data_IF_334179156937
#
_entry.id   IF_334179156937
#
_cell.length_a   1.000
_cell.length_b   1.000
_cell.length_c   1.000
_cell.angle_alpha   90.00
_cell.angle_beta   90.00
_cell.angle_gamma   90.00
#
_symmetry.space_group_name_H-M   'P 1'
#
loop_
_entity.id
_entity.type
_entity.pdbx_description
1 polymer ?
#
# COMPACT_ATOMS: atom_id res chain seq x y z
N UNK A 1 -17.51 26.95 -15.29
CA UNK A 1 -18.25 25.60 -14.74
C UNK A 1 -17.51 25.23 -13.29
N UNK A 2 -18.11 24.94 -12.15
CA UNK A 2 -17.56 24.76 -11.09
C UNK A 2 -17.78 23.33 -10.97
N UNK A 3 -16.61 22.99 -10.39
CA UNK A 3 -16.40 21.09 -10.00
C UNK A 3 -16.50 21.49 -8.96
N UNK A 4 -16.40 20.19 -8.07
CA UNK A 4 -16.54 20.20 -6.15
C UNK A 4 -15.39 20.52 -6.05
N UNK A 5 -15.51 21.40 -4.51
CA UNK A 5 -14.56 21.83 -3.99
C UNK A 5 -13.00 21.15 -3.86
N UNK A 6 -13.05 19.49 -3.97
CA UNK A 6 -12.37 18.73 -3.44
C UNK A 6 -11.46 18.50 -4.85
N UNK A 7 -12.44 18.27 -6.28
CA UNK A 7 -11.98 18.56 -7.49
C UNK A 7 -10.94 19.79 -7.62
N UNK A 8 -11.40 20.52 -7.17
CA UNK A 8 -10.87 22.00 -7.87
C UNK A 8 -9.40 22.05 -7.31
N UNK A 9 -9.50 21.54 -6.06
CA UNK A 9 -8.25 22.01 -5.50
C UNK A 9 -7.07 20.84 -5.18
N UNK A 10 -7.31 19.75 -5.45
CA UNK A 10 -6.85 18.24 -5.36
C UNK A 10 -5.00 18.64 -6.56
N UNK A 11 -4.13 18.76 -6.00
CA UNK A 11 -2.95 18.67 -6.70
C UNK A 11 -2.70 17.63 -7.12
N UNK A 12 -2.53 17.77 -8.74
CA UNK A 12 -1.79 16.60 -9.44
C UNK A 12 -0.51 15.94 -9.03
N UNK A 13 -0.92 14.75 -9.65
CA UNK A 13 0.94 14.22 -9.22
C UNK A 13 2.16 15.13 -10.47
N UNK A 14 2.32 15.38 -9.52
CA UNK A 14 3.97 15.96 -10.59
C UNK A 14 5.09 14.63 -10.80
N UNK A 15 4.55 13.65 -10.32
CA UNK A 15 5.43 13.05 -10.94
C UNK A 15 4.78 12.01 -12.85
N UNK A 16 3.70 12.12 -12.52
CA UNK A 16 2.76 11.84 -13.91
C UNK A 16 2.87 13.05 -14.72
N UNK A 17 2.59 14.43 -14.18
CA UNK A 17 3.18 15.86 -14.82
C UNK A 17 4.99 15.49 -15.63
N UNK A 18 5.45 15.48 -14.82
CA UNK A 18 7.18 15.35 -15.26
C UNK A 18 7.06 13.87 -16.59
N UNK A 19 6.81 12.98 -16.20
CA UNK A 19 6.59 11.64 -16.91
C UNK A 19 5.97 12.21 -18.04
N UNK A 20 4.66 13.00 -18.40
CA UNK A 20 4.35 13.34 -20.12
C UNK A 20 5.04 14.14 -20.35
N UNK A 21 5.91 15.22 -19.67
CA UNK A 21 6.73 16.02 -20.17
C UNK A 21 7.89 15.45 -21.35
N UNK A 22 8.54 14.01 -20.24
CA UNK A 22 9.13 13.66 -21.15
C UNK A 22 9.16 12.65 -22.13
N UNK A 23 7.82 12.14 -22.16
CA UNK A 23 7.35 11.26 -22.93
C UNK A 23 6.96 11.77 -24.50
N UNK A 24 6.43 13.09 -23.99
CA UNK A 24 6.13 13.97 -25.48
C UNK A 24 7.68 14.42 -26.32
N UNK A 25 8.51 14.57 -25.35
CA UNK A 25 9.78 15.35 -26.10
C UNK A 25 10.72 13.48 -27.15
N UNK A 26 10.36 12.49 -26.48
CA UNK A 26 11.33 11.15 -26.72
C UNK A 26 10.04 11.08 -27.96
N UNK A 27 8.72 11.47 -27.71
CA UNK A 27 7.71 11.49 -29.30
C UNK A 27 8.60 12.48 -30.18
N UNK A 28 9.24 13.31 -30.13
CA UNK A 28 9.99 14.42 -31.08
C UNK A 28 11.01 14.08 -31.35
N UNK A 29 11.65 12.69 -31.23
CA UNK A 29 12.79 12.20 -31.27
C UNK A 29 13.84 12.59 -30.50
N UNK A 30 13.93 13.11 -29.49
CA UNK A 30 14.68 12.85 -28.31
C UNK A 30 15.40 12.07 -27.76
N UNK A 31 16.67 11.63 -27.95
CA UNK A 31 17.08 10.88 -26.70
C UNK A 31 17.48 10.95 -25.47
N UNK A 32 16.36 10.47 -24.61
CA UNK A 32 16.07 10.89 -23.44
C UNK A 32 15.96 9.39 -22.34
N UNK A 33 16.98 9.30 -21.44
CA UNK A 33 17.09 8.13 -20.19
C UNK A 33 16.16 8.70 -19.25
N UNK A 34 14.93 8.19 -19.15
CA UNK A 34 13.71 8.34 -18.37
C UNK A 34 13.88 7.51 -17.08
N UNK A 35 13.87 8.56 -15.86
CA UNK A 35 14.41 7.53 -14.87
C UNK A 35 13.03 7.98 -13.99
N UNK A 36 11.73 8.22 -14.34
CA UNK A 36 11.11 9.12 -13.36
C UNK A 36 9.87 8.50 -12.63
N UNK A 37 9.93 7.76 -13.49
CA UNK A 37 8.16 6.45 -12.80
C UNK A 37 8.81 5.22 -12.39
N UNK A 38 8.81 4.36 -11.75
CA UNK A 38 9.22 3.67 -10.75
C UNK A 38 8.24 2.54 -11.32
N UNK A 39 8.41 2.25 -13.05
CA UNK A 39 8.04 1.49 -13.49
C UNK A 39 8.88 0.32 -14.27
N UNK A 40 8.99 -1.00 -14.43
CA UNK A 40 9.88 -1.82 -15.16
C UNK A 40 9.86 -1.90 -16.38
N UNK A 41 10.80 -1.72 -17.46
CA UNK A 41 10.49 -1.81 -18.72
C UNK A 41 9.94 -3.15 -18.96
N UNK A 42 9.13 -3.76 -19.60
CA UNK A 42 9.05 -4.69 -20.04
C UNK A 42 9.85 -5.61 -21.00
N UNK A 43 10.47 -4.90 -21.63
CA UNK A 43 11.35 -5.46 -22.33
C UNK A 43 13.24 -5.94 -22.20
N UNK A 44 13.10 -5.16 -20.53
CA UNK A 44 13.72 -5.76 -20.31
C UNK A 44 14.08 -6.48 -18.81
N UNK A 45 12.49 -6.85 -18.46
CA UNK A 45 11.87 -7.16 -16.92
C UNK A 45 10.19 -7.88 -17.23
N UNK A 46 10.54 -8.60 -18.22
CA UNK A 46 9.23 -9.12 -18.38
C UNK A 46 8.25 -9.96 -17.55
N UNK A 47 7.26 -9.80 -17.53
CA UNK A 47 6.01 -10.61 -16.81
C UNK A 47 6.67 -12.05 -16.38
N UNK A 48 6.80 -12.42 -15.79
CA UNK A 48 7.09 -14.04 -15.26
C UNK A 48 6.45 -14.81 -16.68
N UNK A 49 6.98 -15.80 -16.88
CA UNK A 49 6.47 -16.29 -17.79
C UNK A 49 5.15 -17.37 -17.46
N UNK A 50 5.13 -18.15 -16.33
CA UNK A 50 4.31 -18.86 -16.02
C UNK A 50 3.09 -18.20 -15.64
N UNK A 51 3.33 -16.58 -15.03
CA UNK A 51 2.43 -15.69 -15.11
C UNK A 51 1.59 -15.38 -16.02
N UNK A 52 1.92 -15.26 -16.68
CA UNK A 52 1.78 -15.18 -18.30
C UNK A 52 0.95 -15.85 -18.77
N UNK A 53 1.24 -16.83 -18.65
CA UNK A 53 0.49 -18.11 -19.33
C UNK A 53 -1.05 -18.70 -18.83
N UNK A 54 -0.71 -19.01 -17.39
CA UNK A 54 -1.74 -18.77 -16.75
C UNK A 54 -3.04 -17.73 -16.69
N UNK A 55 -3.16 -16.42 -16.90
CA UNK A 55 -3.70 -15.21 -17.16
C UNK A 55 -3.72 -15.41 -18.70
N UNK A 56 -3.44 -15.73 -19.41
CA UNK A 56 -3.53 -16.28 -21.02
C UNK A 56 -4.83 -17.50 -20.80
N UNK A 57 -4.47 -18.31 -20.21
CA UNK A 57 -5.58 -19.70 -19.88
C UNK A 57 -6.60 -19.40 -19.52
N UNK A 58 -7.34 -18.64 -18.34
CA UNK A 58 -7.87 -17.81 -17.90
C UNK A 58 -8.78 -17.61 -18.57
N UNK A 59 -8.46 -16.56 -19.63
CA UNK A 59 -9.14 -15.86 -20.51
C UNK A 59 -9.34 -16.70 -21.58
N UNK A 60 -8.79 -18.03 -22.21
CA UNK A 60 -8.97 -18.74 -22.85
C UNK A 60 -10.33 -19.93 -22.46
N UNK A 61 -10.19 -19.97 -21.28
CA UNK A 61 -11.23 -20.53 -20.36
C UNK A 61 -12.55 -19.91 -20.00
N UNK A 62 -12.56 -18.73 -20.21
CA UNK A 62 -13.78 -17.45 -20.49
C UNK A 62 -14.19 -16.83 -18.96
N UNK A 63 -12.93 -16.18 -18.10
CA UNK A 63 -13.43 -16.49 -17.05
C UNK A 63 -13.41 -14.55 -17.14
N UNK A 64 -14.11 -13.92 -17.95
CA UNK A 64 -14.61 -12.68 -18.27
C UNK A 64 -15.54 -12.10 -17.60
N UNK A 65 -16.53 -12.44 -16.40
CA UNK A 65 -17.41 -12.07 -15.44
C UNK A 65 -16.83 -11.51 -14.32
N UNK A 66 -17.94 -10.78 -13.39
CA UNK A 66 -17.38 -10.16 -12.42
C UNK A 66 -16.78 -11.45 -11.68
N UNK A 67 -15.52 -10.96 -10.63
CA UNK A 67 -15.06 -11.38 -9.81
C UNK A 67 -15.86 -11.20 -8.65
N UNK A 68 -15.46 -11.58 -7.19
CA UNK A 68 -16.13 -11.59 -6.36
C UNK A 68 -15.64 -10.34 -5.70
N UNK A 69 -16.61 -9.91 -4.80
CA UNK A 69 -16.37 -8.19 -3.64
C UNK A 69 -15.31 -8.59 -3.37
N UNK A 70 -14.54 -9.50 -2.32
CA UNK A 70 -13.41 -9.40 -2.06
C UNK A 70 -12.07 -10.17 -2.98
N UNK A 71 -12.21 -10.38 -3.91
CA UNK A 71 -11.42 -11.34 -4.91
C UNK A 71 -11.51 -12.39 -4.52
N UNK A 72 -11.27 -13.04 -5.78
CA UNK A 72 -10.78 -14.48 -5.81
C UNK A 72 -10.51 -15.43 -4.56
N UNK A 73 -11.20 -16.37 -4.52
CA UNK A 73 -11.22 -17.70 -3.46
C UNK A 73 -10.04 -18.41 -3.66
N UNK A 74 -9.36 -18.34 -4.68
CA UNK A 74 -7.98 -19.38 -5.08
C UNK A 74 -6.42 -18.29 -4.55
N UNK A 75 -6.79 -17.34 -5.17
CA UNK A 75 -6.10 -15.49 -4.92
C UNK A 75 -6.07 -15.85 -3.92
N UNK A 76 -7.56 -15.45 -2.70
CA UNK A 76 -7.02 -15.10 -1.60
C UNK A 76 -6.18 -16.03 -0.53
N UNK A 77 -6.75 -17.30 -1.01
CA UNK A 77 -5.74 -18.57 -0.45
C UNK A 77 -4.21 -18.57 -0.64
N UNK A 78 -4.12 -18.32 -2.00
CA UNK A 78 -2.46 -18.21 -2.22
C UNK A 78 -1.73 -17.50 -1.46
N UNK A 79 -2.44 -15.99 -1.52
CA UNK A 79 -2.39 -14.81 -1.01
C UNK A 79 -1.45 -15.62 0.59
N UNK A 80 -2.72 -15.38 1.15
CA UNK A 80 -2.85 -15.84 2.79
C UNK A 80 -1.32 -17.20 3.10
N UNK A 81 -1.57 -17.94 2.33
CA UNK A 81 -0.33 -19.09 1.98
C UNK A 81 1.38 -18.76 1.74
N UNK A 82 1.36 -17.74 1.11
CA UNK A 82 2.68 -17.02 0.29
C UNK A 82 3.15 -16.26 1.18
N UNK A 83 1.99 -14.88 2.22
CA UNK A 83 2.31 -14.48 3.58
C UNK A 83 2.46 -15.14 4.78
N UNK A 84 1.78 -16.27 4.67
CA UNK A 84 2.39 -17.41 6.24
C UNK A 84 3.55 -17.78 5.59
N UNK A 85 4.18 -18.59 4.40
CA UNK A 85 5.39 -19.25 3.96
C UNK A 85 6.28 -17.99 4.19
N UNK A 86 6.21 -17.01 3.96
CA UNK A 86 7.62 -16.16 3.40
C UNK A 86 8.06 -14.99 4.44
N UNK A 87 6.47 -14.58 4.97
CA UNK A 87 7.12 -13.64 6.23
C UNK A 87 6.33 -14.22 7.50
N UNK A 88 5.91 -15.31 7.61
CA UNK A 88 5.55 -15.91 8.98
C UNK A 88 4.43 -15.40 9.83
N UNK A 89 3.66 -15.29 9.16
CA UNK A 89 1.78 -14.03 9.13
C UNK A 89 1.49 -14.90 8.48
N UNK A 90 0.02 -15.77 9.92
CA UNK A 90 -0.96 -16.25 9.53
C UNK A 90 -2.10 -15.67 9.62
N UNK A 91 -2.34 -15.42 8.40
CA UNK A 91 -3.71 -14.78 8.19
C UNK A 91 -4.91 -15.82 7.40
N UNK A 92 -6.83 -15.61 7.66
CA UNK A 92 -7.13 -16.61 7.16
C UNK A 92 -7.32 -16.21 5.95
N UNK A 93 -7.95 -16.87 4.91
CA UNK A 93 -8.04 -16.20 3.58
C UNK A 93 -9.11 -15.08 3.31
N UNK A 94 -10.10 -14.57 4.72
CA UNK A 94 -11.20 -13.99 4.72
C UNK A 94 -10.68 -12.24 5.21
N UNK A 95 -9.37 -12.44 5.62
CA UNK A 95 -8.71 -11.55 6.33
C UNK A 95 -8.22 -11.11 4.75
N UNK A 96 -8.02 -11.23 3.83
CA UNK A 96 -7.43 -10.98 2.76
C UNK A 96 -8.76 -10.36 1.57
N UNK A 97 -8.09 -9.01 1.48
CA UNK A 97 -8.97 -8.33 0.04
C UNK A 97 -8.09 -7.61 -1.14
N UNK A 98 -8.76 -8.43 -2.03
CA UNK A 98 -7.71 -8.24 -3.54
C UNK A 98 -8.61 -7.63 -4.08
N UNK A 99 -7.66 -6.04 -5.40
CA UNK A 99 -8.12 -5.19 -5.60
C UNK A 99 -7.00 -4.49 -7.22
N UNK A 100 -7.54 -3.85 -8.05
CA UNK A 100 -6.89 -3.60 -8.91
C UNK A 100 -5.67 -2.64 -9.11
N UNK A 101 -4.56 -3.44 -7.67
CA UNK A 101 -3.61 -3.13 -7.37
C UNK A 101 -3.89 -2.46 -6.12
N UNK A 102 -2.14 -1.91 -5.57
CA UNK A 102 -2.24 -1.46 -3.82
C UNK A 102 -2.90 -0.07 -3.80
N UNK A 103 -3.28 1.03 -4.50
CA UNK A 103 -3.98 1.94 -4.62
C UNK A 103 -5.05 2.02 -3.97
N UNK A 104 -6.17 1.26 -4.67
CA UNK A 104 -7.80 2.00 -4.12
C UNK A 104 -7.33 0.78 -2.91
N UNK A 105 -6.47 -0.12 -2.59
CA UNK A 105 -6.19 -0.45 -0.79
C UNK A 105 -6.21 0.16 0.12
N UNK A 106 -5.05 1.10 -0.45
CA UNK A 106 -4.82 2.57 0.33
C UNK A 106 -6.13 3.55 0.64
N UNK A 107 -6.19 3.42 -0.39
CA UNK A 107 -7.45 4.47 -0.44
C UNK A 107 -8.58 3.67 0.48
N UNK A 108 -8.97 2.87 0.09
CA UNK A 108 -10.23 2.24 1.20
C UNK A 108 -9.59 2.09 2.56
N UNK A 109 -8.48 1.91 3.33
CA UNK A 109 -8.10 2.09 4.49
C UNK A 109 -8.31 3.42 5.17
N UNK A 110 -7.73 4.26 4.10
CA UNK A 110 -7.41 5.80 4.79
C UNK A 110 -9.36 5.66 4.53
N UNK A 111 -10.52 5.27 3.79
CA UNK A 111 -11.73 5.79 3.82
C UNK A 111 -12.30 5.00 4.99
N UNK A 112 -11.62 3.83 5.40
CA UNK A 112 -12.08 2.90 6.70
C UNK A 112 -11.85 3.50 7.63
N UNK A 113 -10.43 4.14 7.76
CA UNK A 113 -10.36 4.57 9.24
C UNK A 113 -10.08 6.01 9.03
N UNK A 114 -10.31 6.61 8.64
CA UNK A 114 -10.16 7.94 8.89
C UNK A 114 -11.43 8.89 8.57
N UNK A 115 -11.92 9.65 9.52
CA UNK A 115 -12.89 10.50 9.72
C UNK A 115 -12.29 11.95 9.30
N UNK A 116 -13.66 12.80 8.32
CA UNK A 116 -13.29 14.43 8.26
C UNK A 116 -12.49 14.84 9.74
N UNK A 117 -11.74 15.34 9.47
CA UNK A 117 -10.49 16.67 10.40
C UNK A 117 -9.73 15.40 11.49
N UNK A 118 -9.97 13.83 11.01
CA UNK A 118 -9.19 13.19 11.86
C UNK A 118 -7.24 13.54 11.36
N UNK A 119 -6.44 13.14 12.65
CA UNK A 119 -5.20 13.32 11.94
C UNK A 119 -4.65 11.91 11.33
N UNK A 120 -4.00 12.22 10.41
CA UNK A 120 -3.07 11.05 9.73
C UNK A 120 -1.55 12.20 9.60
N UNK A 121 -0.45 10.80 10.27
CA UNK A 121 0.64 10.66 10.53
C UNK A 121 1.56 10.34 9.26
N UNK A 122 1.96 10.73 8.89
CA UNK A 122 3.19 10.12 7.58
C UNK A 122 4.63 11.08 7.54
N UNK A 123 5.70 10.30 7.04
CA UNK A 123 6.99 11.04 6.85
C UNK A 123 7.15 11.88 6.05
N UNK A 124 7.91 13.05 5.34
CA UNK A 124 8.38 13.41 4.46
C UNK A 124 10.04 12.88 4.50
N UNK A 125 10.44 12.67 3.21
CA UNK A 125 9.80 11.90 1.94
C UNK A 125 8.68 11.16 2.15
N UNK A 126 7.94 10.59 1.29
CA UNK A 126 6.76 9.68 1.14
C UNK A 126 5.66 9.71 -0.15
N UNK A 127 5.50 8.36 -0.39
CA UNK A 127 4.91 8.63 -1.31
C UNK A 127 3.16 9.25 -1.48
N UNK A 128 2.53 9.73 -1.68
CA UNK A 128 1.14 10.01 -2.34
C UNK A 128 0.08 10.06 -0.48
N UNK A 129 0.48 10.15 0.45
CA UNK A 129 0.01 10.07 1.71
C UNK A 129 -1.13 11.35 1.78
N UNK A 130 0.14 12.22 1.48
CA UNK A 130 -0.48 13.95 1.42
C UNK A 130 -2.03 13.36 0.74
N UNK A 131 -1.93 13.01 -0.80
CA UNK A 131 -3.15 13.59 -1.54
C UNK A 131 -4.42 12.57 -0.61
N UNK A 132 -4.15 11.19 -0.24
CA UNK A 132 -5.21 10.10 0.42
C UNK A 132 -5.78 11.03 1.66
N UNK A 133 -4.63 11.67 2.61
CA UNK A 133 -5.03 12.73 3.62
C UNK A 133 -5.98 13.53 3.39
N UNK A 134 -5.43 14.35 2.04
CA UNK A 134 -6.56 15.86 1.38
C UNK A 134 -7.93 14.72 0.89
N UNK A 135 -7.72 13.61 0.83
CA UNK A 135 -9.16 13.12 -0.66
C UNK A 135 -9.97 12.51 0.46
N UNK A 136 -9.58 12.86 2.28
CA UNK A 136 -10.38 11.96 3.22
C UNK A 136 -10.67 13.08 4.08
N UNK A 137 -10.45 14.66 3.58
CA UNK A 137 -10.61 15.50 4.55
C UNK A 137 -10.15 15.29 5.50
N UNK A 138 -8.96 14.69 5.78
CA UNK A 138 -8.51 14.64 7.09
C UNK A 138 -7.07 16.35 7.41
N UNK A 139 -6.58 16.02 8.68
CA UNK A 139 -6.05 16.83 8.77
C UNK A 139 -3.70 16.27 8.64
N UNK A 140 -3.26 16.59 7.95
CA UNK A 140 -1.81 16.16 7.71
C UNK A 140 -0.91 16.50 8.99
N UNK A 141 -0.26 15.48 9.56
CA UNK A 141 0.19 15.47 10.54
C UNK A 141 1.87 15.21 9.92
N UNK A 142 2.52 16.13 9.17
CA UNK A 142 3.96 15.42 8.37
C UNK A 142 5.04 16.08 9.60
N UNK A 143 5.81 14.11 9.36
CA UNK A 143 7.00 14.42 10.04
C UNK A 143 8.18 13.92 9.06
N UNK A 144 8.87 15.41 9.52
CA UNK A 144 10.20 15.47 8.76
C UNK A 144 11.24 14.38 9.23
N UNK A 145 12.03 14.06 8.14
CA UNK A 145 13.14 12.87 8.43
C UNK A 145 13.97 12.80 7.93
N UNK A 146 15.35 12.68 8.32
CA UNK A 146 16.67 13.17 7.70
C UNK A 146 17.50 12.14 7.75
N UNK A 147 18.52 12.27 6.75
CA UNK A 147 19.31 11.32 5.85
C UNK A 147 20.15 9.78 6.96
N UNK A 148 20.22 10.80 8.27
CA UNK A 148 20.64 10.03 9.85
C UNK A 148 19.67 9.24 10.00
N UNK A 149 18.40 8.85 9.77
CA UNK A 149 17.49 7.71 10.11
C UNK A 149 16.72 7.05 8.90
N UNK A 150 17.37 7.17 7.67
CA UNK A 150 17.44 6.55 6.80
C UNK A 150 15.82 7.31 5.73
N UNK A 151 15.37 8.93 6.34
CA UNK A 151 14.35 9.13 6.18
C UNK A 151 12.93 8.37 5.96
N UNK A 152 13.52 7.76 7.23
CA UNK A 152 12.18 7.06 8.20
C UNK A 152 12.15 7.69 9.26
N UNK A 153 11.10 7.71 9.85
CA UNK A 153 10.52 8.23 11.18
C UNK A 153 10.89 7.40 11.97
N UNK A 154 11.55 8.00 13.40
CA UNK A 154 11.76 7.22 14.42
C UNK A 154 10.49 6.94 15.50
N UNK A 155 10.10 6.33 16.76
CA UNK A 155 9.53 6.79 17.56
C UNK A 155 9.22 7.78 18.42
N UNK A 156 10.57 8.31 17.97
CA UNK A 156 10.13 9.91 18.90
C UNK A 156 10.05 10.91 18.14
N UNK A 157 9.95 10.64 16.70
CA UNK A 157 9.77 11.82 15.75
C UNK A 157 7.95 11.61 15.89
N UNK A 158 7.52 10.58 16.17
CA UNK A 158 6.27 10.35 15.92
C UNK A 158 5.58 10.38 17.51
N UNK A 159 5.86 9.99 18.71
CA UNK A 159 5.38 10.84 19.77
C UNK A 159 4.85 11.77 19.94
N UNK A 160 5.15 12.84 19.60
CA UNK A 160 4.25 14.08 19.74
C UNK A 160 3.39 14.28 19.59
N UNK A 161 2.86 13.31 18.27
CA UNK A 161 1.74 13.66 17.13
C UNK A 161 0.89 12.19 17.79
N UNK A 162 0.93 11.66 18.33
CA UNK A 162 0.24 10.08 17.95
C UNK A 162 -1.09 10.33 18.77
N UNK A 163 -1.32 11.18 19.78
CA UNK A 163 -2.52 11.30 20.79
C UNK A 163 -4.11 11.16 20.43
N UNK A 164 -3.86 12.30 19.37
CA UNK A 164 -5.08 12.23 18.73
C UNK A 164 -5.09 11.98 17.06
N UNK A 165 -4.37 10.99 16.80
CA UNK A 165 -4.02 10.48 14.94
C UNK A 165 -4.87 9.17 14.92
N UNK A 166 -5.14 9.22 14.34
CA UNK A 166 -6.24 7.86 14.07
C UNK A 166 -5.51 7.36 12.68
N UNK A 167 -4.65 7.55 12.03
CA UNK A 167 -4.05 6.38 11.18
C UNK A 167 -2.14 7.30 11.20
N UNK A 168 -1.13 6.58 11.22
CA UNK A 168 0.16 6.30 10.98
C UNK A 168 0.05 5.50 9.85
N UNK A 169 0.46 6.18 8.80
CA UNK A 169 0.95 5.57 7.56
C UNK A 169 2.54 5.41 7.08
N UNK A 170 2.62 4.14 6.95
CA UNK A 170 4.31 3.81 6.95
C UNK A 170 4.59 3.20 5.64
N UNK A 171 5.75 2.90 5.29
CA UNK A 171 6.26 2.51 3.97
C UNK A 171 7.44 2.15 4.12
N UNK A 172 7.82 0.87 4.06
CA UNK A 172 9.00 -0.03 4.29
C UNK A 172 9.00 -1.34 3.46
N UNK A 173 9.98 -1.33 2.17
CA UNK A 173 10.98 -0.71 1.71
C UNK A 173 10.41 0.76 1.17
N UNK A 174 10.96 2.11 1.54
CA UNK A 174 9.91 3.55 1.05
C UNK A 174 10.42 3.71 -0.05
N UNK A 175 9.29 4.12 -0.71
CA UNK A 175 9.39 5.66 -2.08
C UNK A 175 9.29 6.48 -1.55
N UNK A 176 10.39 7.52 -1.51
CA UNK A 176 11.14 7.35 -2.81
C UNK A 176 12.57 6.88 -2.34
N UNK A 177 12.77 6.53 -1.33
CA UNK A 177 14.49 6.55 -0.93
C UNK A 177 14.98 5.37 -1.11
N UNK A 178 14.46 4.38 -0.99
CA UNK A 178 14.68 3.08 -1.35
C UNK A 178 15.04 2.35 0.38
N UNK A 179 14.77 3.15 1.66
CA UNK A 179 15.07 2.91 2.79
C UNK A 179 14.44 1.54 3.41
N UNK A 180 15.16 0.86 4.49
CA UNK A 180 14.04 -0.23 4.88
C UNK A 180 14.40 0.32 7.11
N UNK A 181 13.74 -0.15 7.11
CA UNK A 181 13.29 0.17 9.08
C UNK A 181 14.45 -0.76 9.24
N UNK A 182 15.00 -0.63 10.21
CA UNK A 182 16.25 -1.25 11.33
C UNK A 182 14.88 -2.22 12.33
N UNK A 183 15.48 -3.12 12.97
CA UNK A 183 14.44 -3.85 13.42
C UNK A 183 14.02 -3.28 14.67
N UNK A 184 15.14 -2.49 15.30
CA UNK A 184 14.95 -1.66 16.64
C UNK A 184 14.38 -0.66 16.63
N UNK A 185 14.32 0.45 15.36
CA UNK A 185 13.46 1.63 15.22
C UNK A 185 11.92 0.88 14.59
N UNK A 186 11.22 -0.08 14.06
CA UNK A 186 9.90 -0.12 13.59
C UNK A 186 9.65 -1.37 15.15
N UNK A 187 10.60 -1.57 15.83
CA UNK A 187 10.24 -2.22 17.32
C UNK A 187 9.18 -1.38 18.36
N UNK A 188 10.64 -0.18 18.12
CA UNK A 188 10.20 1.05 19.22
C UNK A 188 8.64 1.87 18.53
N UNK A 189 8.50 1.54 17.48
CA UNK A 189 6.77 2.07 16.85
C UNK A 189 5.90 1.59 16.76
N UNK A 190 5.92 0.31 17.17
CA UNK A 190 5.07 -0.97 17.29
C UNK A 190 4.82 -0.69 19.14
N UNK A 191 6.12 -0.57 19.77
CA UNK A 191 5.49 -0.43 21.16
C UNK A 191 5.18 1.05 21.44
N UNK A 192 5.01 2.10 20.96
CA UNK A 192 4.44 3.11 20.99
C UNK A 192 2.75 3.16 20.53
N UNK A 193 2.84 2.41 19.29
CA UNK A 193 1.76 2.15 18.69
C UNK A 193 0.87 1.45 20.23
N UNK A 194 1.40 0.54 21.08
CA UNK A 194 0.44 -0.50 21.54
C UNK A 194 0.42 0.17 22.53
N UNK A 195 1.32 0.90 23.12
CA UNK A 195 1.36 1.88 24.88
C UNK A 195 -0.12 2.99 24.45
N UNK A 196 0.02 3.45 23.38
CA UNK A 196 -0.79 4.83 22.68
C UNK A 196 -2.54 3.91 22.78
N UNK A 197 -2.73 2.72 22.19
CA UNK A 197 -3.73 2.24 21.99
C UNK A 197 -3.94 1.29 23.67
N UNK A 198 -3.62 1.24 24.53
CA UNK A 198 -3.88 1.07 26.12
C UNK A 198 -4.38 2.53 27.02
N UNK A 199 -3.94 3.46 26.50
CA UNK A 199 -4.12 4.71 26.74
C UNK A 199 -5.36 5.00 26.42
N UNK A 200 -5.93 4.88 25.15
CA UNK A 200 -7.06 5.06 24.26
C UNK A 200 -8.19 3.85 25.31
N UNK A 201 -7.72 2.80 25.71
CA UNK A 201 -8.67 1.92 25.99
C UNK A 201 -10.03 1.74 24.80
N UNK A 202 -10.70 2.23 25.28
CA UNK A 202 -12.39 1.57 24.61
C UNK A 202 -12.34 2.53 23.30
N UNK A 203 -11.63 3.90 23.03
CA UNK A 203 -11.69 4.93 22.21
C UNK A 203 -10.89 4.08 21.13
N UNK A 204 -11.81 5.07 19.78
CA UNK A 204 -10.75 4.74 18.10
C UNK A 204 -9.44 4.11 18.36
N UNK A 205 -9.00 3.69 18.37
CA UNK A 205 -7.67 2.83 17.87
C UNK A 205 -6.99 4.13 17.37
N UNK A 206 -5.47 3.90 16.99
CA UNK A 206 -4.78 4.58 16.44
C UNK A 206 -4.15 3.18 15.54
N UNK A 207 -4.53 3.35 14.27
CA UNK A 207 -4.16 2.35 13.15
C UNK A 207 -2.59 2.50 12.74
N UNK A 208 -2.03 1.80 12.31
CA UNK A 208 -0.96 1.73 11.06
C UNK A 208 -1.13 0.87 9.65
N UNK A 209 -1.25 2.13 8.57
CA UNK A 209 -1.32 1.15 7.50
C UNK A 209 0.25 1.02 7.24
N UNK A 210 0.72 -0.03 7.11
CA UNK A 210 1.97 -0.84 6.68
C UNK A 210 1.81 -1.05 5.08
N UNK A 211 2.66 0.33 3.95
CA UNK A 211 2.84 -0.34 2.71
C UNK A 211 4.02 -1.12 2.55
N UNK A 212 4.06 -2.13 2.72
CA UNK A 212 5.02 -3.19 1.88
C UNK A 212 5.26 -3.70 0.75
N UNK A 213 4.68 -2.84 -0.18
CA UNK A 213 4.50 -3.36 -1.69
C UNK A 213 6.07 -3.45 -2.46
N UNK A 214 7.56 -3.14 -1.60
CA UNK A 214 8.43 -3.33 -1.88
C UNK A 214 9.08 -4.29 -0.84
N UNK A 215 8.50 -5.02 -0.24
CA UNK A 215 9.50 -6.39 0.75
C UNK A 215 9.99 -6.99 0.25
N UNK A 216 10.05 -7.52 -1.02
CA UNK A 216 10.58 -8.55 -1.68
C UNK A 216 11.62 -7.91 -2.52
N UNK A 217 12.03 -6.69 -3.12
CA UNK A 217 12.80 -6.46 -3.40
C UNK A 217 13.99 -5.91 -2.45
N UNK A 218 14.00 -5.73 -1.34
CA UNK A 218 15.39 -6.30 -0.59
C UNK A 218 16.45 -7.07 -0.78
N UNK A 219 17.55 -6.21 -1.06
CA UNK A 219 18.76 -6.88 -1.63
C UNK A 219 19.93 -6.84 -0.53
N UNK A 220 21.02 -7.60 -0.64
CA UNK A 220 22.38 -7.85 0.45
C UNK A 220 21.81 -8.54 1.38
N UNK A 221 22.70 -7.68 2.45
CA UNK A 221 21.77 -7.61 4.20
C UNK A 221 20.61 -6.91 4.31
N UNK A 222 19.97 -6.50 3.57
CA UNK A 222 18.88 -5.42 3.83
C UNK A 222 17.77 -6.90 4.15
N UNK A 223 17.64 -6.54 5.67
CA UNK A 223 16.16 -7.55 6.06
C UNK A 223 14.78 -6.41 6.13
N UNK A 224 13.29 -6.74 5.64
CA UNK A 224 12.45 -6.24 5.73
C UNK A 224 11.74 -6.74 7.02
N UNK A 225 11.73 -6.05 8.05
CA UNK A 225 10.90 -6.56 9.14
C UNK A 225 9.41 -6.13 9.28
N UNK A 226 8.99 -6.61 9.75
CA UNK A 226 7.35 -6.65 10.21
C UNK A 226 6.43 -6.11 11.36
N UNK A 227 5.85 -5.24 11.60
CA UNK A 227 5.13 -4.93 12.86
C UNK A 227 4.08 -6.80 13.82
N UNK A 228 3.46 -7.02 13.09
CA UNK A 228 3.19 -8.36 13.88
C UNK A 228 4.21 -9.22 14.38
N UNK A 229 5.27 -9.59 13.33
CA UNK A 229 6.24 -10.66 13.64
C UNK A 229 7.22 -9.76 15.08
N UNK A 230 7.26 -8.50 14.90
CA UNK A 230 8.07 -7.58 16.09
C UNK A 230 7.10 -8.02 17.56
N UNK A 231 5.62 -7.59 17.00
CA UNK A 231 4.88 -7.94 18.27
C UNK A 231 3.79 -7.77 17.47
N UNK A 232 3.25 -9.23 18.69
CA UNK A 232 2.11 -9.81 17.77
C UNK A 232 0.94 -9.35 18.39
N UNK A 233 0.72 -7.96 19.21
CA UNK A 233 -0.19 -7.36 19.90
C UNK A 233 -0.77 -6.32 18.77
N UNK A 234 0.50 -5.93 17.50
CA UNK A 234 0.17 -5.39 16.52
C UNK A 234 -1.13 -5.80 15.52
N UNK A 235 -1.09 -7.12 15.58
CA UNK A 235 -2.08 -7.77 14.57
C UNK A 235 -3.70 -6.97 14.48
N UNK A 236 -3.98 -5.78 15.69
CA UNK A 236 -5.45 -5.30 15.82
C UNK A 236 -5.06 -4.06 15.15
N UNK A 237 -4.06 -3.44 14.85
CA UNK A 237 -3.53 -2.54 14.52
C UNK A 237 -2.86 -1.68 13.15
N UNK A 238 -2.36 -3.04 12.83
CA UNK A 238 -1.77 -2.74 11.10
C UNK A 238 -2.45 -3.33 10.25
N UNK A 239 -3.04 -2.79 9.31
CA UNK A 239 -3.41 -2.87 8.08
C UNK A 239 -2.33 -2.99 7.22
N UNK A 240 -2.05 -4.12 6.22
CA UNK A 240 -1.03 -3.77 5.28
C UNK A 240 -1.66 -4.10 4.10
N UNK A 241 -0.55 -3.15 3.03
CA UNK A 241 -0.72 -3.26 1.17
C UNK A 241 0.33 -3.78 0.57
N UNK A 242 0.11 -4.72 -0.17
CA UNK A 242 1.29 -5.47 -0.95
C UNK A 242 0.58 -5.24 -2.38
N UNK A 243 1.27 -5.92 -3.21
CA UNK A 243 0.89 -6.49 -4.20
C UNK A 243 2.00 -7.19 -5.73
N UNK A 244 1.74 -7.87 -7.09
CA UNK A 244 2.60 -8.41 -7.74
C UNK A 244 3.10 -7.45 -8.42
N UNK A 245 2.84 -5.94 -8.40
CA UNK A 245 3.23 -4.60 -9.27
C UNK A 245 4.79 -4.74 -9.15
N UNK A 246 5.36 -4.65 -8.50
CA UNK A 246 6.82 -4.38 -8.09
C UNK A 246 7.97 -5.95 -7.54
N UNK A 247 7.21 -7.09 -7.08
CA UNK A 247 8.34 -8.40 -7.27
C UNK A 247 7.99 -9.01 -8.25
N UNK A 248 6.70 -8.95 -9.33
CA UNK A 248 6.67 -9.50 -10.40
C UNK A 248 6.91 -9.31 -11.86
N UNK A 249 7.21 -8.06 -11.50
CA UNK A 249 7.01 -7.05 -12.65
C UNK A 249 5.66 -6.86 -13.83
N UNK A 250 4.54 -6.65 -12.83
CA UNK A 250 3.18 -6.94 -13.12
C UNK A 250 2.73 -5.86 -12.98
N UNK A 251 3.13 -4.38 -12.90
CA UNK A 251 2.55 -2.89 -12.93
C UNK A 251 1.11 -2.95 -13.94
N UNK A 252 1.16 -3.06 -15.04
CA UNK A 252 0.00 -3.10 -15.93
C UNK A 252 -1.17 -4.48 -15.59
N UNK A 253 -0.87 -5.27 -14.73
CA UNK A 253 -1.96 -6.52 -14.53
C UNK A 253 -2.57 -5.85 -13.27
N UNK A 254 -2.22 -5.03 -12.05
CA UNK A 254 -3.19 -4.29 -11.88
C UNK A 254 -4.00 -5.24 -10.63
N UNK A 255 -3.19 -6.39 -9.87
CA UNK A 255 -3.17 -7.37 -9.18
C UNK A 255 -2.18 -6.44 -7.29
N UNK A 256 -3.33 -6.52 -6.45
CA UNK A 256 -2.76 -6.03 -5.13
C UNK A 256 -4.01 -6.24 -4.10
N UNK A 257 -3.42 -6.97 -2.78
CA UNK A 257 -3.99 -7.53 -1.86
C UNK A 257 -3.66 -6.43 -0.61
N UNK A 258 -4.50 -6.67 0.57
CA UNK A 258 -4.63 -6.24 1.75
C UNK A 258 -5.22 -6.79 2.62
N UNK A 259 -4.22 -7.06 3.69
CA UNK A 259 -4.98 -7.29 4.65
C UNK A 259 -4.69 -6.98 6.28
N UNK A 260 -5.15 -7.79 7.33
CA UNK A 260 -5.01 -7.16 8.70
C UNK A 260 -6.71 -6.80 9.86
N UNK A 261 -6.73 -6.24 10.78
CA UNK A 261 -7.76 -6.95 10.71
C UNK A 261 -9.67 -7.21 10.37
N UNK A 262 -9.87 -8.11 10.78
CA UNK A 262 -11.27 -8.46 10.14
C UNK A 262 -12.35 -7.34 9.71
N UNK A 263 -12.60 -6.53 10.95
CA UNK A 263 -13.81 -5.35 10.78
C UNK A 263 -13.62 -4.74 9.88
N UNK A 264 -11.81 -4.06 9.80
CA UNK A 264 -11.82 -3.01 9.05
C UNK A 264 -11.25 -3.69 7.75
N UNK A 265 -10.97 -4.56 6.83
CA UNK A 265 -10.52 -5.44 5.76
C UNK A 265 -12.34 -5.72 5.58
N UNK A 266 -13.21 -5.83 5.93
CA UNK A 266 -15.06 -5.90 5.57
C UNK A 266 -15.17 -4.46 5.79
N UNK A 267 -15.18 -3.94 5.53
CA UNK A 267 -15.33 -2.08 5.56
C UNK A 267 -14.52 -1.89 4.20
N UNK A 268 -13.25 -2.19 4.25
CA UNK A 268 -12.67 -1.50 3.11
C UNK A 268 -13.15 -2.61 1.72
N UNK A 269 -13.97 -3.73 2.06
CA UNK A 269 -14.75 -5.11 0.68
C UNK A 269 -15.77 -4.06 0.82
N UNK A 270 -16.45 -3.39 1.17
CA UNK A 270 -18.38 -3.14 1.55
C UNK A 270 -17.56 -1.58 0.55
N UNK A 271 -16.56 -0.39 0.75
CA UNK A 271 -15.80 0.58 0.04
C UNK A 271 -16.07 0.31 -0.99
N UNK A 272 -14.86 -0.78 -1.80
CA UNK A 272 -14.28 -1.02 -2.80
C UNK A 272 -15.48 -1.68 -4.22
N UNK A 273 -16.44 -2.47 -3.52
CA UNK A 273 -17.13 -3.04 -4.18
C UNK A 273 -17.95 -2.09 -4.78
N UNK A 274 -18.51 -0.66 -4.20
CA UNK A 274 -19.33 0.80 -4.73
C UNK A 274 -18.07 1.16 -5.53
N UNK A 275 -17.30 1.44 -5.16
CA UNK A 275 -16.20 2.05 -6.28
C UNK A 275 -16.14 1.42 -7.54
N UNK A 276 -16.23 -0.17 -7.37
CA UNK A 276 -15.68 -1.00 -8.75
C UNK A 276 -14.42 -1.25 -9.07
N UNK A 277 -13.36 -1.05 -8.05
CA UNK A 277 -12.13 -1.01 -7.60
C UNK A 277 -11.64 -2.59 -8.26
N UNK A 278 -12.18 -3.54 -8.15
CA UNK A 278 -11.61 -5.00 -8.29
C UNK A 278 -10.42 -5.04 -9.43
N UNK A 279 -9.69 -6.31 -8.82
CA UNK A 279 -8.84 -6.75 -10.24
C UNK A 279 -9.83 -7.49 -10.99
N UNK A 280 -9.25 -7.26 -12.25
CA UNK A 280 -9.63 -8.26 -13.48
C UNK A 280 -9.71 -9.77 -12.98
N UNK A 281 -11.12 -10.36 -13.52
CA UNK A 281 -10.79 -11.90 -12.81
C UNK A 281 -9.80 -12.87 -13.71
N UNK A 282 -9.19 -13.11 -14.64
CA UNK A 282 -8.29 -13.65 -15.37
C UNK A 282 -7.41 -13.88 -14.56
N UNK A 283 -7.29 -11.77 -14.47
CA UNK A 283 -5.67 -12.09 -13.36
C UNK A 283 -5.23 -12.82 -12.19
N UNK A 284 -6.75 -12.98 -11.68
CA UNK A 284 -6.41 -13.37 -10.24
C UNK A 284 -6.67 -14.94 -10.37
N UNK A 285 -7.40 -15.68 -11.41
CA UNK A 285 -6.94 -17.03 -11.67
C UNK A 285 -5.64 -17.25 -11.95
N UNK A 286 -5.36 -16.40 -12.75
CA UNK A 286 -4.02 -16.87 -13.48
C UNK A 286 -2.51 -16.50 -12.06
N UNK A 287 -3.03 -16.09 -11.72
CA UNK A 287 -1.72 -15.39 -9.64
C UNK A 287 -2.02 -16.41 -8.60
#
# INVERSE_FOLDING_TARGET
MDVSDLAENLVGSEIIKIAGEINARIAQGEEITNLTIGDFDPSIYALPKALLNEIVAAYEAGHTNYPQANGMEVLRESVSNYIGRRQELEYHNSDVLISGGARPLIYAAYRALVNKGDKVIFPIPSWNNNHYTYLNFATPVVVDTKPENKFLPTADDLRPHIQDASLIALCSPLNPTGTSYSKKALLEICDLVIEENKRRGGQKPLYVLYDQIYWALTLGNTKHYDPVSLRPKMRKYTVYVDGISKAFAATGVRVGWAFGPTKVIAKMKALLSHVGAWSPKPEQIGT
#
